data_IF_562692635217
#
_entry.id   IF_562692635217
#
_cell.length_a   1.000
_cell.length_b   1.000
_cell.length_c   1.000
_cell.angle_alpha   90.00
_cell.angle_beta   90.00
_cell.angle_gamma   90.00
#
_symmetry.space_group_name_H-M   'P 1'
#
loop_
_entity.id
_entity.type
_entity.pdbx_description
1 polymer ?
#
# COMPACT_ATOMS: atom_id res chain seq x y z
N UNK A 1 -1.50 -7.74 30.06
CA UNK A 1 -1.26 -8.44 29.27
C UNK A 1 0.05 -7.71 28.69
N UNK A 2 1.06 -8.11 28.87
CA UNK A 2 2.40 -7.82 29.12
C UNK A 2 2.67 -6.73 27.74
N UNK A 3 3.08 -5.48 28.51
CA UNK A 3 3.19 -3.93 27.29
C UNK A 3 4.84 -4.85 27.61
N UNK A 4 5.31 -5.24 26.63
CA UNK A 4 6.86 -5.01 27.28
C UNK A 4 7.51 -3.27 26.73
N UNK A 5 7.84 -2.88 27.99
CA UNK A 5 8.55 -1.93 28.37
C UNK A 5 9.59 -1.82 26.76
N UNK A 6 9.16 -0.69 26.04
CA UNK A 6 10.48 -0.46 25.20
C UNK A 6 11.38 0.15 26.13
N UNK A 7 12.57 -1.24 25.92
CA UNK A 7 13.23 -1.02 26.74
C UNK A 7 14.02 0.55 26.42
N UNK A 8 13.93 1.77 27.88
CA UNK A 8 14.35 3.54 27.31
C UNK A 8 15.77 3.25 27.19
N UNK A 9 16.63 2.08 26.23
CA UNK A 9 17.69 1.80 26.19
C UNK A 9 17.88 1.96 24.94
N UNK A 10 17.70 1.91 24.19
CA UNK A 10 17.72 1.54 23.00
C UNK A 10 17.60 2.92 21.67
N UNK A 11 18.63 3.79 21.46
CA UNK A 11 18.85 4.83 20.71
C UNK A 11 19.18 4.89 19.53
N UNK A 12 18.18 5.16 18.24
CA UNK A 12 19.25 5.21 16.88
C UNK A 12 19.03 6.82 16.66
N UNK A 13 20.40 6.80 16.37
CA UNK A 13 20.68 8.18 16.04
C UNK A 13 20.62 8.68 14.31
N UNK A 14 19.67 8.93 13.79
CA UNK A 14 20.13 8.93 12.22
C UNK A 14 21.46 10.42 11.99
N UNK A 15 21.69 10.48 11.20
CA UNK A 15 23.08 10.87 10.67
C UNK A 15 22.94 10.81 9.15
N UNK A 16 23.00 12.20 8.93
CA UNK A 16 22.89 13.00 7.69
C UNK A 16 24.34 13.48 6.77
N UNK A 17 25.42 13.30 6.10
CA UNK A 17 26.35 13.43 5.98
C UNK A 17 26.07 14.66 4.93
N UNK A 18 26.84 15.78 4.76
CA UNK A 18 26.76 17.33 3.99
C UNK A 18 27.78 16.74 2.63
N UNK A 19 28.81 16.04 2.93
CA UNK A 19 29.64 15.44 2.30
C UNK A 19 29.80 13.81 2.26
N UNK A 20 28.67 13.41 0.92
CA UNK A 20 28.68 11.66 1.35
C UNK A 20 29.90 11.06 0.72
N UNK A 21 31.01 11.44 0.56
CA UNK A 21 32.60 11.18 0.37
C UNK A 21 33.10 10.80 1.59
N UNK A 22 32.71 11.48 3.09
CA UNK A 22 33.14 10.99 4.27
C UNK A 22 32.31 9.97 5.20
N UNK A 23 31.99 9.27 4.40
CA UNK A 23 30.86 8.08 4.71
C UNK A 23 30.43 6.93 3.45
N UNK A 24 31.58 6.74 2.62
CA UNK A 24 31.73 5.51 1.52
C UNK A 24 31.10 6.10 0.51
N UNK A 25 30.31 7.48 -0.06
CA UNK A 25 29.65 7.63 -0.65
C UNK A 25 27.76 7.46 -0.31
N UNK A 26 27.10 7.11 0.96
CA UNK A 26 26.20 7.40 1.29
C UNK A 26 26.20 8.37 1.99
N UNK A 27 25.08 8.73 1.68
CA UNK A 27 23.99 10.30 2.32
C UNK A 27 23.38 10.43 3.38
N UNK A 28 23.76 9.05 4.01
CA UNK A 28 22.40 8.66 5.31
C UNK A 28 23.15 7.53 6.12
N UNK A 29 23.58 7.46 7.61
CA UNK A 29 24.05 6.53 8.39
C UNK A 29 22.71 6.51 9.72
N UNK A 30 23.03 5.71 10.66
CA UNK A 30 22.56 5.86 11.76
C UNK A 30 23.49 5.36 12.86
N UNK A 31 23.64 5.77 14.15
CA UNK A 31 24.07 4.85 14.90
C UNK A 31 23.00 4.27 15.71
N UNK A 32 23.93 2.78 16.23
CA UNK A 32 22.89 1.94 17.09
C UNK A 32 22.28 1.02 15.95
N UNK A 33 21.34 0.08 16.40
CA UNK A 33 21.08 -0.79 15.72
C UNK A 33 19.22 -0.33 15.20
N UNK A 34 19.47 -0.43 14.26
CA UNK A 34 18.02 -0.13 13.51
C UNK A 34 17.31 -0.90 12.80
N UNK A 35 17.47 -2.47 13.14
CA UNK A 35 16.39 -3.36 12.78
C UNK A 35 15.42 -3.60 13.76
N UNK A 36 14.12 -3.33 13.63
CA UNK A 36 12.82 -3.47 14.64
C UNK A 36 12.87 -2.62 14.83
N UNK A 37 13.47 -1.32 15.10
CA UNK A 37 13.09 -0.12 15.65
C UNK A 37 12.24 0.96 14.74
N UNK A 38 12.09 1.54 14.90
CA UNK A 38 11.29 3.01 14.39
C UNK A 38 12.15 4.22 14.75
N UNK A 39 11.91 5.18 14.41
CA UNK A 39 12.54 6.71 14.73
C UNK A 39 10.99 7.74 14.54
N UNK A 40 11.22 8.19 15.63
CA UNK A 40 10.17 9.56 15.63
C UNK A 40 10.94 10.80 16.92
N UNK A 41 10.33 11.95 16.25
CA UNK A 41 10.90 13.54 17.18
C UNK A 41 10.26 13.40 18.57
N UNK A 42 8.86 12.90 18.93
CA UNK A 42 8.11 13.19 19.76
C UNK A 42 7.83 11.68 20.03
N UNK A 43 8.09 10.96 21.29
CA UNK A 43 7.20 9.98 21.74
C UNK A 43 5.63 10.42 22.47
N UNK A 44 5.63 11.11 22.98
CA UNK A 44 4.74 12.25 23.77
C UNK A 44 3.65 12.19 22.60
N UNK A 45 4.30 12.85 21.68
CA UNK A 45 3.04 13.53 20.49
C UNK A 45 2.70 12.05 19.36
N UNK A 46 3.44 11.17 19.54
CA UNK A 46 2.75 10.16 19.03
C UNK A 46 2.11 9.02 19.91
N UNK A 47 2.26 9.03 20.86
CA UNK A 47 0.98 8.55 22.04
C UNK A 47 -0.41 9.26 21.92
N UNK A 48 -0.08 10.65 21.85
CA UNK A 48 -1.24 11.30 21.55
C UNK A 48 -1.68 11.37 20.44
N UNK A 49 -1.44 11.38 18.92
CA UNK A 49 -1.91 11.42 17.82
C UNK A 49 -2.64 10.32 17.31
N UNK A 50 -3.76 10.76 16.76
CA UNK A 50 -4.58 9.85 16.14
C UNK A 50 -4.56 9.52 14.83
N UNK A 51 -3.33 9.71 14.05
CA UNK A 51 -2.69 9.47 12.69
C UNK A 51 -1.21 9.77 13.13
N UNK A 52 -0.76 8.57 12.50
CA UNK A 52 0.74 8.65 12.23
C UNK A 52 0.96 8.35 10.82
N UNK A 53 1.61 9.16 10.30
CA UNK A 53 2.51 8.99 8.91
C UNK A 53 4.14 8.45 8.77
N UNK A 54 4.02 7.27 8.39
CA UNK A 54 5.06 6.54 8.32
C UNK A 54 5.81 6.54 6.73
N UNK A 55 7.45 7.28 6.92
CA UNK A 55 8.15 7.25 5.61
C UNK A 55 9.12 6.95 6.14
N UNK A 56 10.14 6.69 4.97
CA UNK A 56 11.34 6.28 5.27
C UNK A 56 12.37 6.91 5.93
N UNK A 57 12.39 8.23 6.04
CA UNK A 57 13.76 8.77 6.56
C UNK A 57 13.24 9.33 8.12
N UNK A 58 14.05 9.75 8.76
CA UNK A 58 14.24 10.63 9.69
C UNK A 58 14.04 12.33 9.44
N UNK A 59 14.61 12.68 8.46
CA UNK A 59 14.04 14.11 7.63
C UNK A 59 12.74 14.25 7.08
N UNK A 60 12.02 13.13 6.39
CA UNK A 60 10.76 12.95 5.98
C UNK A 60 9.92 13.03 7.49
N UNK A 61 10.12 12.16 8.85
CA UNK A 61 9.43 11.84 9.72
C UNK A 61 8.94 13.92 10.58
N UNK A 62 10.53 14.33 10.32
CA UNK A 62 10.34 15.52 11.13
C UNK A 62 9.51 16.75 9.89
N UNK A 63 9.59 16.23 8.63
CA UNK A 63 8.87 17.23 8.29
C UNK A 63 7.31 16.94 7.88
N UNK A 64 6.66 15.77 8.28
CA UNK A 64 5.73 15.69 8.38
C UNK A 64 5.03 16.43 9.83
N UNK A 65 5.77 16.72 11.01
CA UNK A 65 5.95 17.36 12.47
C UNK A 65 5.47 18.94 11.85
N UNK A 66 6.52 19.38 10.85
CA UNK A 66 6.44 20.89 10.35
C UNK A 66 5.25 21.12 9.75
N UNK A 67 4.54 20.27 9.62
CA UNK A 67 3.32 20.20 8.90
C UNK A 67 1.82 20.76 9.75
N UNK A 68 2.05 20.95 11.45
CA UNK A 68 1.85 21.33 12.33
C UNK A 68 0.29 20.53 11.64
N UNK A 69 -0.12 19.30 11.31
CA UNK A 69 -1.58 18.88 11.25
C UNK A 69 -1.72 18.58 12.60
N UNK A 70 -2.99 18.96 13.41
CA UNK A 70 -3.48 18.78 14.53
C UNK A 70 -3.86 17.04 14.32
N UNK A 71 -3.24 16.36 15.32
CA UNK A 71 -3.15 14.99 15.52
C UNK A 71 -2.27 14.11 14.79
N UNK A 72 -1.83 14.35 14.13
CA UNK A 72 -0.35 13.98 12.63
C UNK A 72 1.18 13.72 13.27
N UNK A 73 1.95 12.80 13.06
CA UNK A 73 3.32 12.57 13.47
C UNK A 73 3.65 11.82 12.49
N UNK A 74 4.74 12.12 12.51
CA UNK A 74 5.80 11.77 11.49
C UNK A 74 6.84 10.42 12.42
N UNK A 75 6.56 8.92 11.46
CA UNK A 75 7.50 8.20 12.07
C UNK A 75 8.06 7.75 10.88
N UNK A 76 9.63 7.57 11.31
CA UNK A 76 10.31 6.64 10.47
C UNK A 76 10.79 5.55 9.98
N UNK A 77 11.13 4.47 9.64
CA UNK A 77 11.15 3.33 9.32
C UNK A 77 13.04 3.07 9.44
N UNK A 78 13.88 4.22 9.43
CA UNK A 78 15.17 4.18 8.94
C UNK A 78 15.23 3.64 7.61
N UNK A 79 14.71 3.60 6.43
CA UNK A 79 15.21 2.86 5.09
C UNK A 79 13.77 2.14 5.36
N UNK A 80 13.98 1.52 4.10
CA UNK A 80 12.69 0.67 3.61
C UNK A 80 12.81 -0.98 4.00
N UNK A 81 13.79 -1.40 4.05
CA UNK A 81 14.19 -2.50 4.44
C UNK A 81 13.96 -2.89 5.66
N UNK A 82 13.68 -1.56 6.38
CA UNK A 82 13.39 -2.45 8.01
C UNK A 82 11.79 -2.50 8.22
N UNK A 83 10.70 -1.61 7.06
CA UNK A 83 10.10 -1.68 7.34
C UNK A 83 8.91 -2.99 7.62
N UNK A 84 9.42 -3.91 7.10
CA UNK A 84 9.04 -5.26 7.71
C UNK A 84 9.31 -5.80 8.99
N UNK A 85 10.88 -5.00 9.56
CA UNK A 85 11.03 -5.92 10.23
C UNK A 85 10.37 -5.13 11.95
N UNK A 86 9.86 -3.69 11.93
CA UNK A 86 9.30 -3.58 12.98
C UNK A 86 8.05 -4.02 13.52
N UNK A 87 7.71 -4.19 14.60
CA UNK A 87 6.57 -4.44 15.57
C UNK A 87 5.35 -3.40 15.66
N UNK A 88 4.77 -3.32 14.41
CA UNK A 88 3.76 -1.94 13.89
C UNK A 88 2.53 -2.27 15.74
N UNK A 89 2.72 -2.99 16.08
CA UNK A 89 1.14 -2.78 17.33
C UNK A 89 0.55 -2.01 18.08
N UNK A 90 1.85 -1.20 18.63
CA UNK A 90 1.94 0.26 18.93
C UNK A 90 1.10 1.29 18.59
N UNK A 91 0.39 1.26 16.97
CA UNK A 91 -0.04 1.87 15.95
C UNK A 91 -1.92 1.29 16.23
N UNK A 92 -1.94 0.53 16.65
CA UNK A 92 -3.88 0.05 17.06
C UNK A 92 -4.64 0.89 17.39
N UNK A 93 -5.52 1.24 16.78
CA UNK A 93 -6.52 2.22 16.90
C UNK A 93 -5.98 3.42 16.05
N UNK A 94 -4.84 3.68 16.02
CA UNK A 94 -4.46 5.01 15.00
C UNK A 94 -4.77 4.61 13.48
N UNK A 95 -5.37 5.89 12.87
CA UNK A 95 -4.97 5.67 11.23
C UNK A 95 -3.49 5.91 10.76
N UNK A 96 -3.17 4.61 10.15
CA UNK A 96 -1.69 5.04 9.41
C UNK A 96 -1.74 5.53 8.03
N UNK A 97 -1.01 6.08 7.92
CA UNK A 97 -0.64 6.71 6.48
C UNK A 97 0.73 6.62 6.03
N UNK A 98 0.63 5.81 4.85
CA UNK A 98 2.24 5.23 4.15
C UNK A 98 2.48 6.24 2.79
N UNK A 99 3.79 6.94 3.66
CA UNK A 99 4.25 7.99 2.37
C UNK A 99 5.64 7.89 2.08
N UNK A 100 6.28 6.32 1.39
CA UNK A 100 7.64 6.12 0.89
C UNK A 100 8.05 7.02 -0.48
N UNK A 101 9.35 7.30 -0.41
CA UNK A 101 9.49 8.20 -1.46
C UNK A 101 9.39 7.67 -2.73
N UNK A 102 9.31 9.40 -3.84
CA UNK A 102 8.53 9.01 -4.89
C UNK A 102 9.85 8.31 -6.11
N UNK A 103 10.11 7.01 -6.10
CA UNK A 103 11.66 6.68 -6.91
C UNK A 103 11.14 7.08 -8.28
N UNK A 104 12.18 7.15 -9.24
CA UNK A 104 12.23 6.52 -10.81
C UNK A 104 12.11 5.54 -11.10
N UNK A 105 11.27 4.88 -12.02
CA UNK A 105 11.35 3.45 -12.26
C UNK A 105 13.08 3.16 -12.40
N UNK A 106 13.26 1.80 -12.11
CA UNK A 106 14.90 1.16 -12.61
C UNK A 106 15.06 0.46 -13.94
N UNK A 107 16.01 0.33 -13.82
CA UNK A 107 16.23 -0.33 -15.60
C UNK A 107 15.33 -1.52 -16.02
N UNK A 108 14.39 -2.06 -15.13
CA UNK A 108 13.44 -3.03 -15.54
C UNK A 108 12.26 -2.96 -15.62
N UNK A 109 12.17 -1.20 -15.70
CA UNK A 109 10.36 -0.32 -15.43
C UNK A 109 9.66 -0.97 -14.66
N UNK A 110 10.23 -0.91 -13.65
CA UNK A 110 9.32 -1.43 -12.24
C UNK A 110 9.80 -0.73 -11.05
N UNK A 111 8.93 -0.18 -10.69
CA UNK A 111 9.13 0.70 -9.09
C UNK A 111 9.62 0.27 -7.72
N UNK A 112 10.37 0.04 -7.51
CA UNK A 112 11.51 -0.68 -6.67
C UNK A 112 10.26 -0.48 -4.98
N UNK A 113 10.37 0.26 -4.68
CA UNK A 113 9.36 1.35 -3.37
C UNK A 113 8.14 0.36 -3.46
N UNK A 114 7.21 0.07 -4.50
CA UNK A 114 5.96 -0.36 -4.35
C UNK A 114 5.86 -1.95 -3.59
N UNK A 115 6.93 -2.59 -3.93
CA UNK A 115 7.38 -4.06 -3.59
C UNK A 115 6.48 -3.99 -1.79
N UNK A 116 7.82 -3.28 -1.43
CA UNK A 116 7.75 -3.08 0.15
C UNK A 116 6.78 -2.61 1.01
N UNK A 117 6.57 -1.57 -0.02
CA UNK A 117 5.49 -0.59 0.42
C UNK A 117 3.86 -1.36 0.90
N UNK A 118 3.82 -2.29 0.09
CA UNK A 118 2.64 -3.27 0.14
C UNK A 118 2.97 -4.05 1.07
N UNK A 119 3.95 -4.87 1.22
CA UNK A 119 4.44 -5.89 2.50
C UNK A 119 3.77 -4.98 3.40
N UNK A 120 4.07 -3.69 3.68
CA UNK A 120 4.28 -2.86 4.81
C UNK A 120 2.57 -2.83 4.91
N UNK A 121 2.14 -2.70 3.66
CA UNK A 121 0.17 -1.95 4.02
C UNK A 121 -0.12 -3.15 4.35
N UNK A 122 0.15 -4.59 4.43
CA UNK A 122 -0.74 -5.95 4.15
C UNK A 122 -0.58 -5.73 5.84
N UNK A 123 0.83 -6.13 6.17
CA UNK A 123 1.35 -6.25 7.59
C UNK A 123 0.47 -5.45 8.06
N UNK A 124 0.35 -4.34 8.47
CA UNK A 124 -0.77 -3.38 9.15
C UNK A 124 -2.11 -3.32 8.90
N UNK A 125 -2.53 -3.86 8.34
CA UNK A 125 -4.07 -4.41 8.08
C UNK A 125 -4.16 -5.55 8.44
N UNK A 126 -3.08 -6.61 8.35
CA UNK A 126 -3.25 -7.97 9.25
C UNK A 126 -3.22 -7.59 10.80
N UNK A 127 -2.19 -6.76 11.21
CA UNK A 127 -2.69 -6.26 13.25
C UNK A 127 -3.90 -5.42 12.77
N UNK A 128 -5.01 -5.30 12.09
CA UNK A 128 -5.84 -4.34 12.00
C UNK A 128 -6.02 -3.37 11.99
N UNK A 129 -4.38 -2.73 11.72
CA UNK A 129 -4.45 -0.88 11.74
C UNK A 129 -5.53 -0.41 10.14
N UNK A 130 -5.93 0.37 10.49
CA UNK A 130 -6.84 1.14 9.63
C UNK A 130 -4.78 2.24 8.51
N UNK A 131 -5.01 1.21 7.13
CA UNK A 131 -3.84 2.18 6.55
C UNK A 131 -4.55 2.36 5.21
N UNK A 132 -3.90 3.63 4.92
CA UNK A 132 -4.00 4.09 3.80
C UNK A 132 -2.02 4.89 3.05
N UNK A 133 -2.15 4.53 1.72
CA UNK A 133 -1.31 5.39 0.92
C UNK A 133 -1.29 7.10 0.98
N UNK A 134 -0.53 7.82 0.71
CA UNK A 134 -0.57 9.34 0.43
C UNK A 134 -0.40 8.63 -1.46
N UNK A 135 -1.17 9.39 -2.12
CA UNK A 135 -1.38 9.91 -3.35
C UNK A 135 -0.33 10.89 -3.21
N UNK A 136 0.89 10.64 -4.13
CA UNK A 136 1.97 11.09 -4.75
C UNK A 136 1.38 11.56 -6.27
N UNK A 137 0.69 11.53 -6.77
CA UNK A 137 0.63 11.02 -8.19
C UNK A 137 1.10 12.95 -8.81
N UNK A 138 0.42 13.89 -8.51
CA UNK A 138 0.54 15.16 -8.77
C UNK A 138 1.83 15.85 -7.95
N UNK A 139 2.72 14.74 -7.51
CA UNK A 139 4.14 15.59 -6.75
C UNK A 139 4.97 15.67 -7.85
N UNK A 140 4.97 17.12 -7.89
CA UNK A 140 6.54 17.92 -8.94
C UNK A 140 7.07 18.92 -7.81
N UNK A 141 8.57 18.22 -7.89
CA UNK A 141 9.47 19.29 -7.55
C UNK A 141 10.08 20.13 -8.45
N UNK A 142 10.98 21.43 -8.07
CA UNK A 142 11.27 21.94 -8.69
C UNK A 142 12.66 21.68 -9.79
N UNK A 143 12.56 21.56 -10.77
CA UNK A 143 13.77 20.96 -11.31
C UNK A 143 14.66 22.43 -12.29
N UNK A 144 16.47 22.88 -11.85
CA UNK A 144 16.50 23.45 -12.59
C UNK A 144 17.65 22.84 -13.12
N UNK A 145 18.54 24.17 -14.09
CA UNK A 145 19.64 23.37 -14.86
C UNK A 145 20.44 22.15 -14.12
N UNK A 146 20.95 22.55 -12.55
CA UNK A 146 21.58 21.88 -11.85
C UNK A 146 21.52 20.07 -11.87
N UNK A 147 20.37 20.26 -11.30
CA UNK A 147 19.35 19.04 -11.12
C UNK A 147 19.68 18.05 -12.61
N UNK A 148 19.15 18.97 -13.79
CA UNK A 148 19.53 18.38 -14.94
C UNK A 148 20.72 17.54 -15.43
N UNK A 149 21.78 18.67 -14.75
CA UNK A 149 23.32 17.99 -15.23
C UNK A 149 23.70 16.90 -14.34
N UNK A 150 23.72 16.88 -12.94
CA UNK A 150 23.47 16.10 -11.74
C UNK A 150 23.22 14.69 -12.32
N UNK A 151 21.71 14.72 -12.95
CA UNK A 151 20.99 13.32 -12.76
C UNK A 151 21.90 12.65 -14.46
N UNK A 152 22.18 13.84 -15.80
CA UNK A 152 22.82 13.17 -16.46
C UNK A 152 24.03 12.40 -16.07
N UNK A 153 24.91 13.29 -15.24
CA UNK A 153 26.19 12.53 -14.77
C UNK A 153 25.99 11.36 -14.33
N UNK A 154 25.02 11.44 -13.14
CA UNK A 154 24.84 9.85 -12.73
C UNK A 154 24.35 8.86 -13.42
N UNK A 155 23.73 9.15 -14.55
CA UNK A 155 22.90 8.27 -15.80
C UNK A 155 23.36 8.26 -17.34
N UNK A 156 24.67 8.16 -17.65
CA UNK A 156 24.92 9.12 -18.85
C UNK A 156 24.31 8.34 -20.24
N UNK A 157 23.77 6.39 -19.32
CA UNK A 157 22.63 5.77 -20.64
C UNK A 157 21.52 6.33 -20.58
N UNK A 158 21.05 7.47 -19.56
CA UNK A 158 19.48 7.34 -19.35
C UNK A 158 18.82 8.09 -20.29
N UNK A 159 19.29 9.17 -21.53
CA UNK A 159 18.71 9.71 -22.09
C UNK A 159 17.91 9.10 -23.13
N UNK A 160 18.02 8.26 -23.28
CA UNK A 160 17.12 6.78 -24.30
C UNK A 160 15.75 6.52 -23.93
N UNK A 161 15.98 6.55 -22.28
CA UNK A 161 14.26 6.28 -22.02
C UNK A 161 13.63 7.48 -21.09
N UNK A 162 14.12 8.55 -21.22
CA UNK A 162 12.77 9.57 -21.29
C UNK A 162 12.21 9.98 -22.21
N UNK A 163 12.96 9.86 -23.39
CA UNK A 163 11.97 10.35 -24.85
C UNK A 163 11.47 9.37 -25.03
N UNK A 164 10.23 8.72 -26.10
CA UNK A 164 9.74 7.73 -26.44
C UNK A 164 9.92 7.61 -27.83
N UNK A 165 10.98 8.09 -28.39
CA UNK A 165 11.48 8.06 -30.25
C UNK A 165 12.61 7.19 -29.93
N UNK A 166 12.56 6.29 -30.98
CA UNK A 166 13.63 5.07 -31.54
C UNK A 166 14.19 5.95 -32.64
N UNK A 167 15.25 6.71 -32.39
CA UNK A 167 16.13 7.48 -33.09
C UNK A 167 17.16 8.42 -32.45
N UNK A 168 18.13 7.54 -32.51
CA UNK A 168 19.30 8.03 -31.82
C UNK A 168 19.81 9.18 -33.07
N UNK A 169 20.64 10.06 -31.87
CA UNK A 169 21.83 11.22 -31.99
C UNK A 169 21.22 12.58 -32.42
N UNK A 170 20.84 13.61 -32.09
CA UNK A 170 21.07 14.92 -31.83
C UNK A 170 19.89 15.89 -30.46
N UNK A 171 20.89 15.96 -29.36
CA UNK A 171 20.05 15.52 -28.15
C UNK A 171 19.90 17.15 -27.43
N UNK A 172 19.98 18.15 -27.78
CA UNK A 172 20.38 18.93 -27.23
C UNK A 172 20.30 20.59 -27.42
N UNK A 173 18.94 20.81 -28.69
CA UNK A 173 18.90 21.85 -29.22
C UNK A 173 17.91 22.16 -29.74
N UNK A 174 16.50 21.67 -28.70
CA UNK A 174 15.01 22.10 -28.83
C UNK A 174 14.36 22.50 -27.47
N UNK A 175 14.13 23.66 -27.21
CA UNK A 175 13.59 24.01 -25.69
C UNK A 175 12.33 23.24 -25.50
N UNK A 176 11.80 22.47 -26.84
CA UNK A 176 10.19 21.92 -26.29
C UNK A 176 11.35 20.18 -25.63
N UNK A 177 12.02 19.95 -26.17
CA UNK A 177 12.54 18.52 -25.31
C UNK A 177 13.11 18.58 -23.91
N UNK A 178 13.73 19.96 -23.78
CA UNK A 178 14.22 20.57 -22.50
C UNK A 178 13.28 20.47 -21.74
N UNK A 179 11.88 21.27 -21.77
CA UNK A 179 10.88 21.03 -21.15
C UNK A 179 9.96 19.62 -20.90
N UNK A 180 9.86 19.28 -21.68
CA UNK A 180 9.81 17.24 -20.88
C UNK A 180 10.53 16.61 -20.01
N UNK A 181 12.05 17.23 -20.35
CA UNK A 181 13.01 16.59 -19.06
C UNK A 181 12.61 16.91 -18.00
N UNK A 182 12.44 18.25 -17.96
CA UNK A 182 12.30 19.18 -16.95
C UNK A 182 11.24 18.48 -16.05
N UNK A 183 9.87 18.51 -16.81
CA UNK A 183 8.52 17.89 -16.79
C UNK A 183 8.71 16.72 -16.19
N UNK A 184 9.21 15.98 -16.68
CA UNK A 184 9.63 14.21 -16.53
C UNK A 184 10.61 14.10 -14.96
N UNK A 185 11.48 14.84 -14.83
CA UNK A 185 12.38 14.69 -13.61
C UNK A 185 11.99 15.37 -12.82
N UNK A 186 10.89 16.13 -12.69
CA UNK A 186 10.14 17.00 -11.79
C UNK A 186 9.20 15.78 -11.07
N UNK A 187 8.75 14.95 -11.62
CA UNK A 187 7.98 13.85 -11.10
C UNK A 187 8.56 13.06 -10.43
N UNK A 188 10.09 12.75 -10.55
CA UNK A 188 10.63 11.43 -9.88
C UNK A 188 11.55 12.27 -9.03
N UNK A 189 11.84 10.70 -7.85
CA UNK A 189 12.43 11.11 -7.28
C UNK A 189 12.51 12.48 -5.90
N UNK A 190 11.19 12.28 -5.73
CA UNK A 190 10.44 13.68 -5.00
C UNK A 190 9.90 12.99 -3.65
N UNK A 191 10.44 13.84 -2.84
CA UNK A 191 9.90 13.43 -1.39
C UNK A 191 9.60 14.56 -0.83
N UNK A 192 8.62 14.24 0.86
CA UNK A 192 8.69 15.56 1.41
C UNK A 192 8.97 16.34 1.87
N UNK A 193 10.07 16.21 2.15
CA UNK A 193 11.18 17.48 2.16
C UNK A 193 11.13 18.56 0.99
N UNK A 194 10.80 17.94 -0.17
CA UNK A 194 11.34 18.28 -1.56
C UNK A 194 9.54 19.57 -1.32
N UNK A 195 8.69 18.78 -1.23
CA UNK A 195 7.09 19.68 -1.25
C UNK A 195 7.33 20.99 -0.02
N UNK A 196 7.61 20.35 1.48
CA UNK A 196 7.65 21.22 2.24
C UNK A 196 8.82 22.89 2.17
N UNK A 197 9.86 22.25 1.30
CA UNK A 197 10.53 23.64 0.47
C UNK A 197 9.87 24.50 -0.08
N UNK A 198 8.75 23.97 -1.03
CA UNK A 198 8.28 24.42 -1.85
C UNK A 198 7.50 25.58 -0.96
N UNK A 199 6.24 24.75 -0.28
CA UNK A 199 5.32 25.60 0.83
C UNK A 199 5.04 24.41 2.20
N UNK A 200 4.70 24.88 2.89
CA UNK A 200 3.99 24.34 4.29
C UNK A 200 2.52 24.22 3.85
N UNK A 201 1.93 24.97 2.82
CA UNK A 201 0.47 24.36 2.23
C UNK A 201 0.52 23.29 1.42
N UNK A 202 1.33 23.07 0.55
CA UNK A 202 1.72 22.31 -0.31
C UNK A 202 1.89 21.40 0.21
N UNK A 203 2.47 20.46 1.74
CA UNK A 203 3.06 19.66 2.29
C UNK A 203 1.64 18.97 2.95
N UNK A 204 0.97 20.15 3.64
CA UNK A 204 -0.42 20.11 4.36
C UNK A 204 -1.43 19.37 3.32
N UNK A 205 -1.45 19.79 2.36
CA UNK A 205 -2.52 18.93 1.21
C UNK A 205 -2.07 18.07 0.72
N UNK A 206 -0.68 17.69 0.43
CA UNK A 206 0.33 16.35 0.29
C UNK A 206 -0.28 15.20 1.22
N UNK A 207 -0.17 15.30 2.60
CA UNK A 207 -0.16 14.94 3.52
C UNK A 207 -1.73 14.40 3.88
N UNK A 208 -2.32 14.92 3.44
CA UNK A 208 -4.30 15.11 3.47
C UNK A 208 -4.46 14.31 1.91
N UNK A 209 -4.03 14.47 1.01
CA UNK A 209 -4.51 13.34 -0.51
C UNK A 209 -3.95 11.88 -0.25
N UNK A 210 -5.13 11.25 0.47
CA UNK A 210 -5.02 9.92 0.19
C UNK A 210 -5.02 9.15 -0.61
N UNK A 211 -4.07 8.32 -1.19
CA UNK A 211 -4.42 7.08 -1.98
C UNK A 211 -6.14 6.37 -2.07
N UNK A 212 -7.20 6.75 -2.68
CA UNK A 212 -8.47 6.10 -2.94
C UNK A 212 -8.62 5.31 -3.23
N UNK A 213 -7.51 4.59 -4.10
CA UNK A 213 -8.01 3.49 -5.37
C UNK A 213 -8.20 2.29 -4.28
N UNK A 214 -9.22 1.72 -5.32
CA UNK A 214 -9.63 0.63 -4.63
C UNK A 214 -8.41 -0.63 -4.08
N UNK A 215 -7.28 -0.68 -5.13
CA UNK A 215 -6.12 -1.53 -4.84
C UNK A 215 -5.15 -0.58 -4.20
N UNK A 216 -5.25 -0.70 -3.49
CA UNK A 216 -3.47 0.61 -2.59
C UNK A 216 -2.57 0.72 -3.73
N UNK A 217 -2.29 1.64 -4.39
CA UNK A 217 -1.16 1.84 -5.04
C UNK A 217 -0.92 1.53 -6.37
N UNK A 218 -1.98 1.06 -7.20
CA UNK A 218 -2.56 0.46 -8.29
C UNK A 218 -3.30 1.81 -8.75
N UNK A 219 -2.72 2.45 -9.99
CA UNK A 219 -3.08 3.42 -10.27
C UNK A 219 -4.77 3.05 -11.55
N UNK A 220 -4.62 4.25 -11.75
CA UNK A 220 -6.10 4.38 -12.86
C UNK A 220 -5.34 4.21 -14.11
N UNK A 221 -6.21 3.35 -15.44
CA UNK A 221 -5.76 2.93 -16.67
C UNK A 221 -4.98 4.15 -17.52
N UNK A 222 -5.70 5.34 -17.49
CA UNK A 222 -4.82 6.51 -18.43
C UNK A 222 -3.76 6.89 -17.46
N UNK A 223 -3.54 6.65 -15.98
CA UNK A 223 -2.12 6.85 -15.44
C UNK A 223 -1.13 5.76 -15.45
N UNK A 224 -1.16 4.48 -15.80
CA UNK A 224 -0.27 3.74 -16.10
C UNK A 224 0.72 4.05 -17.28
N UNK A 225 2.27 4.59 -16.44
CA UNK A 225 3.18 4.86 -17.28
C UNK A 225 4.25 3.94 -17.03
N UNK A 226 4.50 2.75 -15.94
CA UNK A 226 4.99 1.68 -15.84
C UNK A 226 4.35 0.39 -16.05
N UNK A 227 5.27 -0.56 -15.69
CA UNK A 227 4.30 -1.84 -15.70
C UNK A 227 3.65 -2.23 -14.37
N UNK A 228 2.60 -2.58 -14.02
CA UNK A 228 1.63 -2.43 -12.86
C UNK A 228 2.46 -3.75 -12.22
N UNK A 229 2.15 -3.45 -10.64
CA UNK A 229 2.53 -5.03 -10.38
C UNK A 229 1.33 -5.94 -10.23
N UNK A 230 0.40 -5.18 -10.25
CA UNK A 230 -1.05 -6.77 -10.45
C UNK A 230 -1.21 -6.45 -11.99
N UNK A 231 -1.45 -7.52 -12.24
CA UNK A 231 -2.27 -8.05 -13.83
C UNK A 231 -3.79 -7.49 -13.54
N UNK A 232 -4.17 -7.12 -14.26
CA UNK A 232 -5.31 -7.41 -14.54
C UNK A 232 -6.30 -7.47 -15.56
N UNK A 233 -7.50 -8.81 -15.70
CA UNK A 233 -7.89 -8.26 -17.12
C UNK A 233 -8.35 -6.94 -17.70
N UNK A 234 -8.62 -6.80 -18.97
CA UNK A 234 -8.96 -5.43 -20.21
C UNK A 234 -10.27 -5.33 -19.17
N UNK A 235 -11.17 -5.87 -19.14
CA UNK A 235 -12.58 -5.56 -18.85
C UNK A 235 -12.40 -4.92 -17.35
N UNK A 236 -11.38 -5.83 -16.52
CA UNK A 236 -11.07 -4.64 -15.39
C UNK A 236 -10.75 -3.58 -15.04
N UNK A 237 -9.72 -3.36 -16.08
CA UNK A 237 -8.54 -2.30 -16.57
C UNK A 237 -9.72 -1.19 -17.03
N UNK A 238 -10.53 -1.37 -17.64
CA UNK A 238 -11.05 -0.08 -17.99
C UNK A 238 -12.25 0.60 -17.29
N UNK A 239 -12.58 -0.53 -15.63
CA UNK A 239 -13.59 0.35 -15.22
C UNK A 239 -13.03 0.49 -13.57
N UNK A 240 -11.62 -0.13 -13.36
CA UNK A 240 -10.98 -0.17 -12.11
C UNK A 240 -11.01 1.34 -11.49
N UNK A 241 -10.63 2.25 -12.42
CA UNK A 241 -10.65 3.41 -12.13
C UNK A 241 -11.60 4.35 -10.77
N UNK A 242 -12.64 3.80 -11.38
CA UNK A 242 -14.30 4.66 -10.82
C UNK A 242 -14.75 3.99 -9.29
N UNK A 243 -13.74 3.02 -9.26
CA UNK A 243 -14.15 2.45 -7.95
C UNK A 243 -13.05 3.40 -6.62
N UNK A 244 -13.53 4.23 -5.96
CA UNK A 244 -13.11 5.09 -5.05
C UNK A 244 -13.16 4.31 -3.46
N UNK A 245 -12.09 3.65 -2.82
CA UNK A 245 -12.32 3.24 -1.50
C UNK A 245 -11.86 4.30 -0.46
N UNK A 246 -12.69 5.37 0.19
CA UNK A 246 -12.81 6.05 1.23
C UNK A 246 -12.64 6.02 2.93
N UNK A 247 -12.37 6.02 3.64
CA UNK A 247 -12.40 5.44 4.87
C UNK A 247 -13.47 4.87 5.48
N UNK A 248 -14.31 5.76 5.54
CA UNK A 248 -15.90 5.11 5.70
C UNK A 248 -17.26 4.58 4.54
N UNK A 249 -16.29 4.65 3.42
CA UNK A 249 -17.46 4.68 2.31
C UNK A 249 -16.61 3.76 1.23
N UNK A 250 -17.44 3.30 0.24
CA UNK A 250 -16.69 2.90 -1.21
C UNK A 250 -18.06 3.78 -2.06
N UNK A 251 -17.07 4.16 -3.48
CA UNK A 251 -18.23 4.59 -4.44
C UNK A 251 -17.77 4.06 -5.65
N UNK A 252 -18.64 4.33 -6.54
CA UNK A 252 -18.26 4.21 -8.10
C UNK A 252 -18.57 5.53 -8.73
N UNK A 253 -17.68 5.95 -9.78
CA UNK A 253 -17.96 7.22 -10.47
C UNK A 253 -18.94 6.89 -11.53
N UNK A 254 -19.83 7.40 -11.92
CA UNK A 254 -21.00 6.67 -12.78
C UNK A 254 -21.08 8.08 -13.57
N UNK A 255 -20.66 7.92 -15.29
CA UNK A 255 -20.44 8.53 -15.86
C UNK A 255 -22.10 8.70 -16.60
N UNK A 256 -22.52 10.61 -16.85
CA UNK A 256 -24.03 11.08 -16.81
C UNK A 256 -24.00 11.68 -17.64
N UNK A 257 -24.61 11.45 -19.23
CA UNK A 257 -24.97 12.46 -19.85
C UNK A 257 -25.52 13.17 -20.12
N UNK A 258 -25.34 14.83 -19.52
CA UNK A 258 -26.54 15.86 -19.89
C UNK A 258 -26.14 16.60 -21.26
N UNK A 259 -27.72 17.21 -21.26
CA UNK A 259 -28.07 18.13 -22.64
C UNK A 259 -27.46 19.32 -21.85
N UNK A 260 -26.60 20.07 -22.22
CA UNK A 260 -26.82 21.84 -21.53
C UNK A 260 -27.06 22.85 -22.93
N UNK A 261 -27.89 23.49 -22.79
CA UNK A 261 -28.27 24.07 -24.10
C UNK A 261 -27.59 25.49 -23.97
N UNK A 262 -26.57 26.36 -25.19
CA UNK A 262 -26.24 27.42 -24.92
C UNK A 262 -26.90 28.54 -25.18
N UNK A 263 -26.05 29.88 -24.83
CA UNK A 263 -26.74 30.81 -25.08
C UNK A 263 -27.57 31.36 -26.82
N UNK A 264 -27.14 30.31 -27.07
CA UNK A 264 -27.10 30.36 -28.64
C UNK A 264 -28.20 29.01 -29.38
N UNK A 265 -28.36 28.61 -28.58
CA UNK A 265 -29.99 27.55 -28.65
C UNK A 265 -29.54 26.67 -28.91
N UNK A 266 -28.22 26.05 -28.97
CA UNK A 266 -27.40 25.01 -29.14
C UNK A 266 -26.99 23.77 -28.13
N UNK A 267 -28.13 22.73 -28.53
CA UNK A 267 -28.03 21.77 -27.79
C UNK A 267 -26.58 20.61 -27.29
N UNK A 268 -25.97 20.95 -26.51
CA UNK A 268 -24.79 19.84 -26.61
C UNK A 268 -25.07 18.90 -25.73
N UNK A 269 -24.53 17.87 -25.57
CA UNK A 269 -24.42 16.32 -25.34
C UNK A 269 -22.72 16.39 -24.32
N UNK A 270 -22.88 16.76 -23.01
CA UNK A 270 -21.82 16.49 -22.04
C UNK A 270 -22.30 15.72 -21.18
N UNK A 271 -20.75 14.94 -21.04
CA UNK A 271 -20.65 13.69 -20.37
C UNK A 271 -20.32 14.29 -19.22
N UNK A 272 -20.83 13.90 -17.61
CA UNK A 272 -20.66 14.61 -16.35
C UNK A 272 -20.58 12.94 -15.28
N UNK A 273 -19.10 13.22 -14.79
CA UNK A 273 -18.45 12.62 -13.90
C UNK A 273 -19.58 12.45 -12.50
N UNK A 274 -20.27 11.54 -11.88
CA UNK A 274 -21.08 11.73 -10.47
C UNK A 274 -20.67 10.73 -9.48
N UNK A 275 -20.35 10.27 -8.22
CA UNK A 275 -20.16 9.84 -7.36
C UNK A 275 -21.02 8.62 -6.93
N UNK A 276 -21.63 7.83 -6.69
CA UNK A 276 -22.70 7.03 -6.64
C UNK A 276 -22.36 5.91 -5.52
N UNK A 277 -23.09 6.00 -4.16
CA UNK A 277 -22.34 5.01 -3.38
C UNK A 277 -22.52 3.62 -3.61
N UNK A 278 -21.74 2.96 -3.07
CA UNK A 278 -21.48 1.81 -3.09
C UNK A 278 -22.12 0.82 -1.88
N UNK A 279 -20.99 0.57 -1.05
CA UNK A 279 -20.89 0.45 0.14
C UNK A 279 -20.93 1.38 1.11
N UNK A 280 -21.18 1.11 2.24
CA UNK A 280 -20.99 2.14 3.85
C UNK A 280 -20.14 1.76 4.88
N UNK A 281 -19.12 1.25 4.02
CA UNK A 281 -17.57 0.23 4.45
C UNK A 281 -16.74 0.28 3.62
N UNK A 282 -15.31 0.31 4.07
CA UNK A 282 -14.23 0.03 2.84
C UNK A 282 -13.44 -1.16 2.84
N UNK A 283 -13.37 -1.98 1.74
CA UNK A 283 -12.80 -2.74 1.84
C UNK A 283 -11.71 -2.40 1.47
N UNK A 284 -10.62 -3.06 2.89
CA UNK A 284 -9.06 -2.63 3.21
C UNK A 284 -8.31 -3.39 2.96
N UNK A 285 -8.72 -4.60 2.79
CA UNK A 285 -7.73 -5.80 2.40
C UNK A 285 -8.68 -6.85 1.81
N UNK A 286 -8.20 -7.82 0.99
CA UNK A 286 -8.87 -9.35 0.61
C UNK A 286 -7.39 -9.79 0.63
N UNK A 287 -7.32 -11.01 1.05
CA UNK A 287 -6.43 -12.02 1.63
C UNK A 287 -6.94 -13.37 1.14
N UNK A 288 -6.71 -14.00 0.07
CA UNK A 288 -6.86 -15.65 -0.47
C UNK A 288 -6.09 -16.70 -0.20
N UNK A 289 -6.70 -17.87 1.16
CA UNK A 289 -5.31 -18.54 1.51
C UNK A 289 -6.45 -20.09 0.94
N UNK A 290 -5.24 -20.35 1.02
CA UNK A 290 -5.87 -22.23 -0.08
C UNK A 290 -4.77 -23.20 1.18
N UNK A 291 -6.18 -23.97 1.79
CA UNK A 291 -5.36 -24.67 2.92
C UNK A 291 -5.18 -25.96 2.31
N UNK A 292 -4.39 -27.14 2.17
CA UNK A 292 -4.46 -28.42 1.80
C UNK A 292 -4.96 -29.03 2.49
N UNK A 293 -5.73 -30.18 1.60
CA UNK A 293 -6.63 -31.27 2.30
C UNK A 293 -5.39 -32.39 3.10
N UNK A 294 -6.09 -33.02 3.91
CA UNK A 294 -5.54 -33.22 5.25
C UNK A 294 -4.66 -34.69 4.44
N UNK A 295 -4.67 -35.32 3.41
CA UNK A 295 -4.32 -36.46 2.77
C UNK A 295 -2.91 -36.20 2.27
N UNK A 296 -3.04 -35.11 1.41
CA UNK A 296 -2.00 -34.03 0.79
C UNK A 296 -0.79 -33.53 1.44
N UNK A 297 -1.36 -33.13 2.93
CA UNK A 297 -0.47 -32.95 3.86
C UNK A 297 0.09 -33.88 4.32
N UNK A 298 -0.23 -35.26 5.11
CA UNK A 298 0.63 -35.88 5.27
C UNK A 298 1.30 -37.13 4.36
N UNK A 299 0.81 -37.31 2.67
CA UNK A 299 1.75 -38.46 2.22
C UNK A 299 2.33 -37.90 0.92
N UNK A 300 1.68 -36.41 0.95
CA UNK A 300 2.64 -35.69 -0.33
C UNK A 300 2.30 -35.60 -1.58
N UNK A 301 0.93 -36.24 -1.42
CA UNK A 301 0.46 -36.44 -2.33
C UNK A 301 -0.31 -35.22 -3.02
N UNK A 302 -0.48 -35.16 -4.80
CA UNK A 302 -0.82 -34.10 -5.19
C UNK A 302 -2.70 -33.44 -4.68
N UNK A 303 -2.83 -32.69 -4.43
CA UNK A 303 -4.41 -32.08 -3.61
C UNK A 303 -5.21 -31.89 -4.59
N UNK A 304 -6.03 -32.63 -4.89
CA UNK A 304 -7.45 -32.57 -5.74
C UNK A 304 -8.49 -31.51 -5.23
N UNK A 305 -8.21 -31.51 -4.03
CA UNK A 305 -9.51 -30.53 -3.24
C UNK A 305 -9.33 -29.69 -2.35
N UNK A 306 -8.29 -28.67 -2.63
CA UNK A 306 -7.91 -28.01 -1.53
C UNK A 306 -9.06 -27.04 -1.19
N UNK A 307 -9.21 -26.27 0.41
CA UNK A 307 -10.08 -25.73 0.80
C UNK A 307 -9.74 -24.29 0.71
N UNK A 308 -10.54 -23.21 0.08
CA UNK A 308 -10.16 -22.12 -0.25
C UNK A 308 -10.86 -21.47 0.98
N UNK A 309 -10.13 -20.19 1.58
CA UNK A 309 -10.93 -19.46 2.32
C UNK A 309 -10.38 -18.08 1.99
N UNK A 310 -11.18 -16.90 2.27
CA UNK A 310 -10.66 -15.43 2.39
C UNK A 310 -11.05 -14.55 3.23
N UNK A 311 -10.05 -14.24 3.73
CA UNK A 311 -9.92 -13.22 4.64
C UNK A 311 -10.08 -11.98 4.30
N UNK A 312 -11.00 -11.17 4.99
CA UNK A 312 -11.86 -9.87 4.57
C UNK A 312 -10.90 -8.87 5.77
N UNK A 313 -10.80 -7.72 5.23
CA UNK A 313 -10.15 -6.67 6.16
C UNK A 313 -11.09 -5.03 5.57
N UNK A 314 -12.20 -5.01 6.37
CA UNK A 314 -13.04 -3.59 6.47
C UNK A 314 -12.93 -2.72 7.31
N UNK A 315 -13.24 -1.44 6.88
CA UNK A 315 -13.24 -0.15 7.97
C UNK A 315 -14.80 0.20 7.91
N UNK A 316 -15.13 0.29 8.81
CA UNK A 316 -16.56 0.78 8.64
C UNK A 316 -16.53 2.04 9.61
N UNK A 317 -17.82 2.51 9.59
CA UNK A 317 -17.83 4.19 10.56
C UNK A 317 -18.07 3.88 11.98
N UNK A 318 -18.55 2.26 12.36
CA UNK A 318 -18.59 1.91 13.33
C UNK A 318 -17.49 1.80 14.00
N UNK A 319 -16.54 1.50 13.43
CA UNK A 319 -15.46 0.81 14.51
C UNK A 319 -13.87 1.93 14.15
N UNK A 320 -14.19 2.92 13.48
CA UNK A 320 -13.51 3.93 13.21
C UNK A 320 -12.18 3.88 12.55
N UNK A 321 -10.76 3.68 13.51
CA UNK A 321 -9.93 3.41 12.69
C UNK A 321 -9.22 1.73 12.65
N UNK A 322 -10.40 1.17 13.12
CA UNK A 322 -9.84 -0.79 13.56
C UNK A 322 -10.72 -1.46 12.58
N UNK A 323 -9.48 -1.99 11.76
CA UNK A 323 -10.54 -3.01 10.66
C UNK A 323 -11.21 -4.23 11.22
N UNK A 324 -12.29 -4.54 11.25
CA UNK A 324 -13.32 -5.46 11.08
C UNK A 324 -12.96 -6.49 10.07
N UNK A 325 -12.21 -7.81 10.53
CA UNK A 325 -11.63 -8.94 10.33
C UNK A 325 -12.83 -9.75 10.48
N UNK A 326 -12.89 -11.00 8.78
CA UNK A 326 -13.78 -11.79 8.88
C UNK A 326 -13.31 -12.54 8.16
N UNK A 327 -13.59 -13.86 7.91
CA UNK A 327 -13.33 -15.08 7.10
C UNK A 327 -14.36 -15.60 5.98
N UNK A 328 -14.67 -15.86 4.77
CA UNK A 328 -15.43 -16.33 4.42
C UNK A 328 -14.66 -17.80 3.98
N UNK A 329 -15.31 -19.14 3.96
CA UNK A 329 -15.55 -19.96 3.13
C UNK A 329 -16.21 -20.16 2.07
N UNK A 330 -17.20 -19.85 2.00
CA UNK A 330 -18.12 -19.85 0.88
C UNK A 330 -19.22 -18.21 0.95
N UNK A 331 -19.71 -18.39 -0.28
CA UNK A 331 -20.18 -16.57 -0.31
C UNK A 331 -20.09 -15.75 -0.51
N UNK A 332 -18.50 -15.46 -1.03
CA UNK A 332 -17.83 -14.05 -0.64
C UNK A 332 -18.82 -13.50 -2.13
N UNK A 333 -19.41 -14.07 -2.90
CA UNK A 333 -20.25 -13.05 -4.05
C UNK A 333 -21.44 -12.92 -3.21
N UNK A 334 -22.06 -13.14 -1.92
CA UNK A 334 -23.30 -12.97 -1.50
C UNK A 334 -23.27 -11.73 -0.76
N UNK A 335 -24.24 -10.40 -1.55
CA UNK A 335 -24.26 -9.63 -0.49
C UNK A 335 -24.61 -9.76 0.90
N UNK A 336 -25.65 -10.08 0.83
CA UNK A 336 -26.57 -10.46 2.33
C UNK A 336 -25.63 -10.55 3.32
N UNK A 337 -24.36 -11.41 3.09
CA UNK A 337 -23.64 -11.81 3.79
C UNK A 337 -22.79 -10.75 4.38
N UNK A 338 -22.21 -9.40 3.67
CA UNK A 338 -21.69 -8.99 3.64
C UNK A 338 -22.50 -7.69 4.93
N UNK A 339 -23.76 -7.60 4.37
CA UNK A 339 -24.72 -6.54 4.70
C UNK A 339 -24.73 -6.67 6.12
N UNK A 340 -25.21 -8.31 6.65
CA UNK A 340 -25.36 -8.80 8.00
C UNK A 340 -23.80 -8.36 9.03
N UNK A 341 -22.62 -8.50 8.71
CA UNK A 341 -21.51 -8.79 8.93
C UNK A 341 -20.97 -7.22 9.30
N UNK A 342 -20.96 -6.50 8.15
CA UNK A 342 -20.13 -5.08 8.18
C UNK A 342 -21.15 -3.49 8.33
N UNK A 343 -22.20 -3.93 7.28
CA UNK A 343 -23.39 -3.20 7.08
C UNK A 343 -23.87 -2.99 5.47
N UNK A 344 -24.34 -1.48 5.50
CA UNK A 344 -25.37 -1.46 4.36
C UNK A 344 -24.38 -1.17 3.05
N UNK A 345 -25.33 -2.26 1.77
CA UNK A 345 -24.67 -2.27 0.57
C UNK A 345 -25.58 -1.40 -0.52
N UNK A 346 -25.61 -0.42 -0.70
CA UNK A 346 -26.35 0.74 -1.55
C UNK A 346 -26.44 0.22 -3.19
N UNK A 347 -25.67 -0.26 -3.59
CA UNK A 347 -25.36 -0.68 -5.44
C UNK A 347 -24.62 -2.34 -5.25
N UNK A 348 -25.26 -3.32 -4.57
CA UNK A 348 -25.02 -4.56 -5.27
C UNK A 348 -24.04 -4.63 -6.19
N UNK A 349 -24.71 -4.23 -7.68
CA UNK A 349 -23.85 -4.72 -8.89
C UNK A 349 -22.50 -4.29 -8.94
N UNK A 350 -22.22 -3.14 -8.73
CA UNK A 350 -20.83 -2.38 -8.55
C UNK A 350 -20.03 -3.12 -7.32
N UNK A 351 -20.98 -3.29 -6.52
CA UNK A 351 -20.40 -3.87 -4.93
C UNK A 351 -19.32 -5.33 -5.34
N UNK A 352 -19.94 -6.45 -6.28
CA UNK A 352 -19.68 -7.25 -6.82
C UNK A 352 -18.52 -7.24 -8.01
N UNK A 353 -18.61 -6.35 -8.77
CA UNK A 353 -17.46 -6.07 -9.34
C UNK A 353 -16.48 -5.50 -8.69
N UNK A 354 -16.18 -4.61 -7.93
CA UNK A 354 -15.45 -4.43 -7.23
C UNK A 354 -15.10 -5.56 -6.36
N UNK A 355 -15.78 -6.16 -5.85
CA UNK A 355 -15.25 -7.67 -4.88
C UNK A 355 -14.16 -8.60 -6.42
N UNK A 356 -14.57 -8.55 -7.52
CA UNK A 356 -14.26 -9.77 -8.28
C UNK A 356 -12.86 -9.25 -8.94
N UNK A 357 -12.55 -7.90 -8.95
CA UNK A 357 -11.40 -6.84 -8.66
C UNK A 357 -10.14 -7.20 -8.14
N UNK A 358 -10.66 -7.27 -6.68
CA UNK A 358 -10.13 -7.57 -5.47
C UNK A 358 -9.73 -8.75 -5.04
N UNK A 359 -10.54 -9.93 -6.11
CA UNK A 359 -10.39 -11.33 -6.24
C UNK A 359 -9.05 -11.79 -6.89
N UNK A 360 -9.22 -11.18 -7.97
CA UNK A 360 -8.35 -11.23 -9.21
C UNK A 360 -6.69 -10.81 -8.50
N UNK A 361 -6.54 -9.55 -7.90
CA UNK A 361 -5.36 -9.40 -7.06
C UNK A 361 -5.20 -10.52 -5.82
N UNK A 362 -5.85 -10.69 -4.93
CA UNK A 362 -5.84 -11.92 -4.33
C UNK A 362 -5.27 -13.48 -4.85
N UNK A 363 -6.29 -13.80 -5.97
CA UNK A 363 -5.83 -15.19 -6.71
C UNK A 363 -4.27 -14.64 -7.19
N UNK A 364 -3.49 -13.55 -7.37
CA UNK A 364 -2.10 -13.50 -7.95
C UNK A 364 -1.12 -13.47 -6.52
N UNK A 365 -1.41 -13.27 -5.36
CA UNK A 365 -0.99 -12.81 -4.47
C UNK A 365 -1.88 -14.32 -3.27
N UNK A 366 -2.17 -15.71 -3.40
CA UNK A 366 -2.53 -16.22 -2.46
C UNK A 366 -1.55 -17.06 -1.92
N UNK A 367 -1.63 -17.10 -0.22
CA UNK A 367 -1.26 -17.56 0.62
C UNK A 367 -1.71 -19.58 0.72
N UNK A 368 -0.34 -20.34 0.09
CA UNK A 368 -0.60 -21.40 0.82
C UNK A 368 -0.72 -21.91 2.13
N UNK A 369 -1.38 -22.52 2.67
CA UNK A 369 -1.87 -23.01 4.37
C UNK A 369 -1.70 -24.03 4.85
N UNK A 370 -1.13 -25.14 5.61
CA UNK A 370 -1.48 -26.23 6.04
C UNK A 370 -1.47 -26.36 7.23
N UNK A 371 -2.98 -26.92 7.87
CA UNK A 371 -3.35 -26.76 9.38
C UNK A 371 -2.62 -27.85 9.80
N UNK A 372 -1.67 -28.41 9.98
CA UNK A 372 -0.90 -29.16 10.62
C UNK A 372 0.47 -28.52 11.16
N UNK A 373 0.39 -28.83 12.72
CA UNK A 373 1.85 -28.15 12.84
C UNK A 373 2.90 -29.64 13.51
N UNK A 374 4.12 -29.54 12.65
CA UNK A 374 4.88 -30.62 13.17
C UNK A 374 6.02 -30.27 11.79
N UNK A 375 5.91 -32.15 11.75
CA UNK A 375 6.41 -32.28 9.93
C UNK A 375 5.14 -32.64 9.20
N UNK A 376 5.30 -32.00 7.84
CA UNK A 376 3.75 -32.08 7.02
C UNK A 376 4.71 -31.91 5.58
N UNK A 377 3.99 -32.01 4.49
CA UNK A 377 3.75 -32.21 3.04
C UNK A 377 3.71 -30.79 2.78
N UNK A 378 3.95 -29.92 2.22
CA UNK A 378 3.63 -28.36 1.53
C UNK A 378 4.25 -27.86 0.66
N UNK A 379 3.43 -28.11 -0.71
CA UNK A 379 4.09 -27.57 -1.90
C UNK A 379 4.83 -28.50 -2.33
N UNK A 380 4.24 -29.85 -2.11
CA UNK A 380 5.41 -31.26 -2.52
C UNK A 380 6.95 -31.10 -1.94
N UNK A 381 6.69 -30.74 -0.60
CA UNK A 381 7.83 -30.95 0.15
C UNK A 381 7.66 -30.72 1.38
N UNK A 382 8.59 -32.07 1.96
CA UNK A 382 8.28 -32.27 3.35
C UNK A 382 8.92 -30.92 4.15
N UNK A 383 8.29 -30.51 5.48
CA UNK A 383 9.02 -29.38 6.04
C UNK A 383 8.18 -29.42 7.81
N UNK A 384 8.93 -28.54 8.36
CA UNK A 384 8.82 -28.51 9.60
C UNK A 384 7.52 -27.17 9.81
N UNK A 385 6.13 -27.37 9.87
CA UNK A 385 5.64 -26.23 10.11
C UNK A 385 5.34 -25.71 11.86
N UNK A 386 6.18 -24.94 11.41
CA UNK A 386 5.83 -24.46 13.60
C UNK A 386 4.75 -23.75 13.93
N UNK A 387 3.39 -23.88 13.16
CA UNK A 387 2.21 -23.49 13.05
C UNK A 387 1.91 -22.03 12.21
N UNK A 388 2.76 -21.18 11.60
CA UNK A 388 2.57 -19.67 10.71
C UNK A 388 1.93 -20.04 10.00
N UNK A 389 1.73 -21.19 9.14
CA UNK A 389 0.76 -21.55 7.88
C UNK A 389 -0.22 -22.21 8.27
N UNK A 390 -0.99 -22.18 9.95
CA UNK A 390 -2.09 -23.30 10.04
C UNK A 390 -2.97 -21.65 10.22
N UNK A 391 -4.40 -21.85 9.78
CA UNK A 391 -5.61 -21.22 9.97
C UNK A 391 -6.73 -22.06 9.62
N UNK A 392 -6.33 -22.58 11.66
CA UNK A 392 -7.63 -23.23 12.18
C UNK A 392 -9.17 -22.57 12.35
N UNK A 393 -9.98 -22.81 11.25
CA UNK A 393 -11.25 -22.37 11.43
C UNK A 393 -11.59 -22.50 12.87
N UNK A 394 -11.79 -23.43 13.88
CA UNK A 394 -11.66 -24.07 15.16
C UNK A 394 -10.50 -24.07 16.01
N UNK A 395 -10.42 -23.41 16.33
CA UNK A 395 -9.55 -23.31 17.43
C UNK A 395 -9.03 -24.93 18.23
N UNK A 396 -10.26 -24.99 18.56
CA UNK A 396 -10.03 -27.04 19.16
C UNK A 396 -9.14 -27.99 18.17
N UNK A 397 -9.51 -27.59 16.88
CA UNK A 397 -8.78 -28.25 16.11
C UNK A 397 -7.40 -28.15 15.77
N UNK A 398 -6.70 -26.96 16.33
CA UNK A 398 -5.47 -26.82 16.68
C UNK A 398 -4.41 -27.80 16.66
N UNK A 399 -4.64 -28.55 17.59
CA UNK A 399 -4.22 -29.50 17.69
C UNK A 399 -4.41 -30.96 17.95
N UNK A 400 -4.33 -31.88 16.52
CA UNK A 400 -5.27 -33.04 16.69
C UNK A 400 -4.91 -34.12 18.01
N UNK A 401 -3.63 -34.18 18.43
CA UNK A 401 -3.05 -34.70 20.07
C UNK A 401 -3.66 -33.89 21.14
N UNK A 402 -4.54 -33.33 21.41
CA UNK A 402 -4.91 -32.46 22.67
C UNK A 402 -6.12 -33.57 23.27
N UNK A 403 -6.93 -34.14 22.01
CA UNK A 403 -7.95 -35.28 22.79
C UNK A 403 -7.42 -36.53 22.60
N UNK A 404 -6.61 -37.15 22.34
CA UNK A 404 -6.29 -37.97 22.76
C UNK A 404 -5.33 -37.92 23.93
N UNK A 405 -6.51 -38.19 25.15
CA UNK A 405 -6.06 -38.96 26.83
C UNK A 405 -4.93 -39.24 26.86
N UNK A 406 -3.68 -38.94 27.30
CA UNK A 406 -2.90 -39.46 27.74
C UNK A 406 -3.55 -40.12 29.34
N UNK A 407 -4.08 -41.13 28.79
CA UNK A 407 -4.30 -42.10 29.99
C UNK A 407 -2.83 -42.46 30.50
N UNK A 408 -1.97 -42.24 31.16
CA UNK A 408 -1.03 -42.77 32.25
C UNK A 408 -1.48 -42.97 33.40
#
# INVERSE_FOLDING_TARGET
MCLREVSYNHFVTPLLYLDPNLNGGLKTQCHGEKKGYFWTADYYALKSAHTAVIVESSINALTVDTAELPGYVGISTLGIENATEINWEFLRGKRVVICMDKDGPKGNGLLPGQEKLWELYNNLCDLGISTFLINQENWKKHVDCQTIISFLDKNPDRETWLLDDGDNQSFLHSNEKLEQLKSRLASYDIDLNDLANQSVATLKKALQSLDTCLIPGVLAKSRWKSKTRVWLPEIDTEDYWRFIAQAEHTLFIKTVTKTVESMDGFKEKIDEEIPNHVAGFRIANLTKIIVAGYVATLKGVHDDSPTTFYAVQVQTRRNGNNLVKKVFSDGLFNPKKWEDLFGPIYDQHNFKRALNIMENVANANHRHAVNFVGLAWFNGRLQVNPGDACYFPEPEQQCPYFTQHLSV
#
